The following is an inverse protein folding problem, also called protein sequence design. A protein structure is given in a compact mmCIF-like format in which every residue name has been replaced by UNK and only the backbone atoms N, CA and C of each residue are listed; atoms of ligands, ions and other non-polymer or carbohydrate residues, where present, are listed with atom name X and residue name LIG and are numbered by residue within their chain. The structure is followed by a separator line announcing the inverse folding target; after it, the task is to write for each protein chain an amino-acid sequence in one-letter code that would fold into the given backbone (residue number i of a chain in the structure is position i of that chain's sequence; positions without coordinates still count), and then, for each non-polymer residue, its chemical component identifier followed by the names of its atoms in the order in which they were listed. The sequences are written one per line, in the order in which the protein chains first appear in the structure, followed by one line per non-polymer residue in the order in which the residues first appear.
data_IF_701310563450
#
_entry.id   IF_701310563450
#
_cell.length_a   1.000
_cell.length_b   1.000
_cell.length_c   1.000
_cell.angle_alpha   90.00
_cell.angle_beta   90.00
_cell.angle_gamma   90.00
#
_symmetry.space_group_name_H-M   'P 1'
#
loop_
_entity.id
_entity.type
_entity.pdbx_description
1 polymer ?
#
# COMPACT_ATOMS: atom_id res chain seq x y z
N UNK A 1 8.79 2.13 -16.23
CA UNK A 1 9.64 1.32 -15.16
C UNK A 1 9.48 0.36 -15.83
N UNK A 2 10.13 -0.71 -16.23
CA UNK A 2 10.17 -2.15 -16.90
C UNK A 2 10.71 -2.93 -15.46
N UNK A 3 10.10 -4.14 -14.83
CA UNK A 3 10.27 -4.78 -13.82
C UNK A 3 9.92 -6.20 -14.67
N UNK A 4 10.98 -6.73 -14.28
CA UNK A 4 11.31 -8.48 -14.81
C UNK A 4 10.82 -9.14 -13.20
N UNK A 5 9.94 -10.18 -13.82
CA UNK A 5 9.10 -11.09 -13.12
C UNK A 5 10.07 -11.52 -12.10
N UNK A 6 11.46 -11.53 -11.52
CA UNK A 6 12.16 -11.41 -10.70
C UNK A 6 12.01 -10.57 -9.82
N UNK A 7 12.29 -9.45 -10.18
CA UNK A 7 12.37 -8.12 -9.21
C UNK A 7 10.95 -7.55 -8.98
N UNK A 8 9.94 -8.72 -9.42
CA UNK A 8 8.05 -8.46 -9.04
C UNK A 8 7.98 -8.13 -7.80
N UNK A 9 8.55 -9.41 -6.96
CA UNK A 9 8.08 -9.76 -5.21
C UNK A 9 8.65 -8.50 -4.59
N UNK A 10 10.28 -7.76 -4.81
CA UNK A 10 10.97 -7.10 -4.21
C UNK A 10 10.18 -5.68 -4.71
N UNK A 11 10.10 -5.61 -5.40
CA UNK A 11 9.29 -4.41 -5.68
C UNK A 11 7.69 -4.17 -4.94
N UNK A 12 7.13 -5.21 -4.98
CA UNK A 12 5.97 -5.34 -4.45
C UNK A 12 6.08 -5.09 -2.85
N UNK A 13 7.28 -5.91 -2.12
CA UNK A 13 7.52 -5.34 -0.87
C UNK A 13 8.08 -4.36 -0.73
N UNK A 14 8.75 -3.68 -1.39
CA UNK A 14 8.87 -2.07 -1.25
C UNK A 14 7.84 -0.98 -1.41
N UNK A 15 7.29 -1.50 -2.19
CA UNK A 15 5.80 -0.65 -2.06
C UNK A 15 4.92 -0.92 -0.63
N UNK A 16 4.63 -2.14 -0.03
CA UNK A 16 4.53 -2.26 1.11
C UNK A 16 4.99 -1.40 2.14
N UNK A 17 6.24 -1.44 2.15
CA UNK A 17 7.19 -0.93 3.12
C UNK A 17 6.88 0.70 3.25
N UNK A 18 6.52 0.87 2.05
CA UNK A 18 6.88 2.48 1.68
C UNK A 18 5.28 2.93 1.99
N UNK A 19 4.34 1.87 2.05
CA UNK A 19 3.08 2.38 2.20
C UNK A 19 2.53 2.41 3.96
N UNK A 20 3.24 1.44 4.23
CA UNK A 20 3.23 1.50 5.89
C UNK A 20 3.72 2.22 6.28
N UNK A 21 5.14 2.76 5.64
CA UNK A 21 5.64 4.43 6.28
C UNK A 21 4.42 6.00 6.13
N UNK A 22 3.81 5.16 5.02
CA UNK A 22 3.07 6.79 4.80
C UNK A 22 1.52 6.41 5.79
N UNK A 23 1.02 5.36 6.02
CA UNK A 23 0.19 4.97 5.93
C UNK A 23 -0.01 5.20 7.83
N UNK A 24 0.82 4.77 8.31
CA UNK A 24 1.05 4.84 9.53
C UNK A 24 0.65 3.29 10.11
N UNK A 25 0.32 2.61 9.34
CA UNK A 25 -0.52 0.93 9.81
C UNK A 25 1.10 0.01 10.16
N UNK A 26 1.63 0.74 11.39
CA UNK A 26 2.39 -0.25 12.25
C UNK A 26 3.32 -0.70 10.91
N UNK A 27 4.54 0.07 11.39
CA UNK A 27 5.71 -0.49 10.47
C UNK A 27 6.40 -1.79 11.22
N UNK A 28 6.55 -3.23 10.18
CA UNK A 28 7.02 -4.58 10.36
C UNK A 28 8.55 -3.70 9.85
N UNK A 29 9.33 -4.46 10.52
CA UNK A 29 10.42 -4.33 10.81
C UNK A 29 11.31 -5.07 9.00
N UNK A 30 12.00 -4.16 8.65
CA UNK A 30 13.31 -4.69 7.08
C UNK A 30 13.22 -6.00 7.10
N UNK A 31 13.57 -6.42 7.88
CA UNK A 31 14.08 -8.29 8.20
C UNK A 31 12.58 -8.67 8.23
N UNK A 32 11.77 -8.49 8.29
CA UNK A 32 10.68 -9.46 8.87
C UNK A 32 9.84 -9.13 6.86
N UNK A 33 10.08 -8.51 6.17
CA UNK A 33 10.02 -8.96 4.85
C UNK A 33 10.94 -9.55 4.27
N UNK A 34 12.05 -10.16 4.61
CA UNK A 34 13.30 -10.65 4.18
C UNK A 34 13.03 -11.84 4.03
N UNK A 35 12.46 -12.36 5.84
CA UNK A 35 12.18 -13.14 6.66
C UNK A 35 10.83 -13.92 5.44
N UNK A 36 9.62 -12.76 5.15
CA UNK A 36 8.70 -13.71 4.68
C UNK A 36 9.03 -14.25 3.56
N UNK A 37 10.15 -13.62 2.50
CA UNK A 37 10.21 -13.62 1.10
C UNK A 37 11.34 -14.83 0.98
N UNK A 38 11.49 -15.46 2.16
CA UNK A 38 13.05 -16.44 2.16
C UNK A 38 14.37 -16.61 1.57
N UNK A 39 14.24 -14.69 2.06
CA UNK A 39 15.84 -14.58 1.29
C UNK A 39 15.95 -13.99 0.01
N UNK A 40 15.02 -14.55 -0.84
CA UNK A 40 15.10 -13.99 -1.92
C UNK A 40 15.58 -12.47 -2.77
N UNK A 41 15.50 -11.35 -1.62
CA UNK A 41 15.89 -10.15 -1.63
C UNK A 41 17.20 -9.85 -0.64
N UNK A 42 17.70 -9.13 0.03
CA UNK A 42 18.46 -8.21 0.96
C UNK A 42 17.90 -7.36 1.13
N UNK A 43 18.03 -6.66 2.64
CA UNK A 43 17.91 -5.37 3.10
C UNK A 43 18.29 -4.06 2.48
N UNK A 44 19.08 -3.94 1.62
CA UNK A 44 20.24 -3.49 0.42
C UNK A 44 19.60 -3.35 -0.82
N UNK A 45 18.50 -4.11 -1.38
CA UNK A 45 18.10 -4.54 -2.49
C UNK A 45 16.58 -3.75 -2.02
N UNK A 46 16.16 -3.67 -0.78
CA UNK A 46 14.64 -2.99 -0.87
C UNK A 46 15.18 -1.35 -0.71
N UNK A 47 16.04 -1.21 -0.06
CA UNK A 47 16.33 0.67 -0.02
C UNK A 47 17.02 1.38 -1.18
N UNK A 48 17.53 0.21 -2.37
CA UNK A 48 18.02 0.70 -3.69
C UNK A 48 16.58 0.94 -4.28
N UNK A 49 15.55 0.19 -4.10
CA UNK A 49 14.40 -0.22 -5.05
C UNK A 49 13.20 1.09 -3.95
N UNK A 50 13.24 1.19 -2.73
CA UNK A 50 12.89 2.88 -2.36
C UNK A 50 12.93 4.04 -2.87
N UNK A 51 14.15 3.97 -3.59
CA UNK A 51 14.55 5.28 -4.13
C UNK A 51 14.29 5.43 -5.06
N UNK A 52 14.37 4.17 -6.33
CA UNK A 52 13.79 4.38 -7.73
C UNK A 52 12.39 4.62 -7.83
N UNK A 53 11.39 3.74 -6.38
CA UNK A 53 9.79 3.85 -6.70
C UNK A 53 9.57 5.09 -6.37
N UNK A 54 10.29 6.11 -5.36
CA UNK A 54 9.71 7.67 -5.32
C UNK A 54 10.08 8.39 -6.09
N UNK A 55 11.37 8.10 -6.83
CA UNK A 55 11.53 8.93 -8.37
C UNK A 55 10.84 8.38 -9.28
N UNK A 56 9.89 7.45 -9.42
CA UNK A 56 8.85 7.07 -10.05
C UNK A 56 7.68 7.71 -10.19
N UNK A 57 7.06 8.31 -8.63
CA UNK A 57 6.13 8.13 -7.95
C UNK A 57 6.13 10.20 -7.75
N UNK A 58 7.27 10.90 -8.26
CA UNK A 58 7.83 12.42 -8.04
C UNK A 58 7.18 12.90 -6.83
N UNK A 59 7.16 11.77 -5.65
CA UNK A 59 6.88 12.05 -4.01
C UNK A 59 5.41 12.34 -4.38
N UNK A 60 4.20 11.93 -5.02
CA UNK A 60 3.09 12.17 -5.22
C UNK A 60 2.41 11.10 -4.79
N UNK A 61 2.50 10.99 -3.36
CA UNK A 61 2.09 9.80 -2.93
C UNK A 61 0.35 9.64 -2.63
N UNK A 62 -0.18 10.96 -2.86
CA UNK A 62 -1.91 11.72 -2.25
C UNK A 62 -2.67 11.03 -2.95
N UNK A 63 -3.15 9.60 -2.67
CA UNK A 63 -4.34 9.07 -3.32
C UNK A 63 -4.74 8.52 -2.93
N UNK A 64 -6.45 9.09 -3.45
CA UNK A 64 -7.90 8.66 -2.73
C UNK A 64 -8.03 7.77 -2.86
N UNK A 65 -8.26 6.47 -1.70
CA UNK A 65 -8.42 5.18 -1.34
C UNK A 65 -10.00 5.00 -1.51
N UNK A 66 -10.38 3.78 -2.43
CA UNK A 66 -11.48 3.56 -2.57
C UNK A 66 -12.38 3.59 -1.40
N UNK A 67 -12.05 3.22 -0.63
CA UNK A 67 -12.39 3.57 1.06
C UNK A 67 -12.89 5.07 1.47
N UNK A 68 -12.23 5.69 1.27
CA UNK A 68 -11.74 7.34 1.61
C UNK A 68 -13.82 7.85 0.01
N UNK A 69 -13.92 7.29 -0.47
CA UNK A 69 -14.75 7.32 -1.68
C UNK A 69 -16.27 7.09 -0.97
N UNK A 70 -15.91 5.70 -0.42
CA UNK A 70 -17.29 5.10 0.58
C UNK A 70 -17.45 5.92 1.48
N UNK A 71 -16.53 6.61 2.42
CA UNK A 71 -17.01 6.86 3.76
C UNK A 71 -17.20 8.58 2.68
N UNK A 72 -17.16 9.65 1.86
CA UNK A 72 -17.51 10.16 1.61
C UNK A 72 -18.99 10.11 1.13
N UNK A 73 -19.13 9.33 0.49
CA UNK A 73 -20.41 8.53 0.18
C UNK A 73 -21.45 8.66 1.29
N UNK A 74 -21.30 7.80 2.44
CA UNK A 74 -22.13 7.99 3.56
C UNK A 74 -21.95 8.74 4.27
N UNK A 75 -21.31 10.30 3.90
CA UNK A 75 -21.42 11.31 4.98
C UNK A 75 -22.35 12.22 4.03
N UNK A 76 -22.83 11.69 2.88
CA UNK A 76 -23.41 12.73 1.83
C UNK A 76 -25.10 11.90 2.30
N UNK A 77 -25.19 10.88 2.13
CA UNK A 77 -26.63 10.07 2.52
C UNK A 77 -27.20 10.11 3.52
N UNK A 78 -28.48 10.67 3.78
CA UNK A 78 -29.57 10.43 4.68
C UNK A 78 -29.81 9.50 5.59
N UNK A 79 -29.99 9.14 7.05
CA UNK A 79 -30.08 8.05 7.34
C UNK A 79 -30.99 7.07 7.06
N UNK A 80 -31.67 6.90 6.09
CA UNK A 80 -32.49 5.84 5.41
C UNK A 80 -31.89 5.06 5.00
N UNK A 81 -30.93 5.75 4.22
CA UNK A 81 -30.07 4.96 3.29
C UNK A 81 -29.05 3.98 3.84
N UNK A 82 -28.26 4.47 4.97
CA UNK A 82 -27.45 3.87 6.07
C UNK A 82 -27.91 2.32 6.07
N UNK A 83 -28.49 1.57 5.98
CA UNK A 83 -29.04 0.24 6.45
C UNK A 83 -28.70 -0.36 5.50
N UNK A 84 -28.52 0.14 3.66
CA UNK A 84 -28.07 -0.71 2.58
C UNK A 84 -26.78 -0.24 2.82
N UNK A 85 -25.89 1.00 2.83
CA UNK A 85 -24.71 0.69 3.37
C UNK A 85 -23.82 0.30 3.65
N UNK A 86 -24.06 -0.69 5.01
CA UNK A 86 -23.63 -0.90 5.93
C UNK A 86 -23.68 -2.33 5.66
N UNK A 87 -24.27 -3.32 4.60
CA UNK A 87 -23.99 -4.16 4.24
C UNK A 87 -23.13 -4.93 3.01
N UNK A 88 -22.85 -3.12 2.67
CA UNK A 88 -21.79 -3.25 1.17
C UNK A 88 -20.25 -3.33 1.89
N UNK A 89 -19.84 -2.63 3.00
CA UNK A 89 -18.69 -2.41 3.51
C UNK A 89 -18.67 -3.67 4.38
N UNK A 90 -19.07 -4.63 3.84
CA UNK A 90 -18.35 -5.77 4.82
C UNK A 90 -18.20 -6.88 4.06
N UNK A 91 -18.52 -6.66 2.70
CA UNK A 91 -17.92 -7.35 1.17
C UNK A 91 -15.99 -7.09 1.40
#
# INVERSE_FOLDING_TARGET
MDIKKDKLQLFIATCLYLVAKYEEVSLPHITDFVYYADSSFTQRDIMAMERKVFLAVNFDMGFAYPIFFLICYRYVLPSSSMAMVHNLSKF
#
